data_IF_446657512565
#
_entry.id   IF_446657512565
#
_cell.length_a   1.000
_cell.length_b   1.000
_cell.length_c   1.000
_cell.angle_alpha   90.00
_cell.angle_beta   90.00
_cell.angle_gamma   90.00
#
_symmetry.space_group_name_H-M   'P 1'
#
loop_
_entity.id
_entity.type
_entity.pdbx_description
1 polymer ?
#
# COMPACT_ATOMS: atom_id res chain seq x y z
N UNK A 1 5.47 1.02 -7.35
CA UNK A 1 5.16 0.86 -6.18
C UNK A 1 4.03 0.45 -5.51
N UNK A 2 3.87 -1.64 -4.87
CA UNK A 2 2.77 -1.49 -4.61
C UNK A 2 2.53 -1.84 -3.09
N UNK A 3 1.58 -1.56 -2.18
CA UNK A 3 2.07 -1.15 -0.82
C UNK A 3 0.82 -1.68 0.11
N UNK A 4 0.42 -2.58 0.48
CA UNK A 4 -0.77 -3.17 1.42
C UNK A 4 -0.38 -2.40 2.79
N UNK A 5 -1.24 -2.04 2.91
CA UNK A 5 -1.20 -1.13 4.21
C UNK A 5 -2.37 -1.63 5.71
N UNK A 6 -2.57 -3.07 5.06
CA UNK A 6 -2.93 -3.89 6.22
C UNK A 6 -2.46 -4.18 7.57
N UNK A 7 -2.70 -4.17 8.52
CA UNK A 7 -2.16 -4.92 9.76
C UNK A 7 -1.29 -6.38 9.41
N UNK A 8 -0.21 -6.20 10.12
CA UNK A 8 1.17 -7.64 10.00
C UNK A 8 0.24 -9.17 10.24
N UNK A 9 -0.64 -8.94 11.05
CA UNK A 9 -1.65 -10.27 11.61
C UNK A 9 -2.49 -10.43 10.67
N UNK A 10 -3.23 -9.62 9.84
CA UNK A 10 -3.71 -9.53 8.51
C UNK A 10 -3.00 -10.49 7.51
N UNK A 11 -1.88 -10.06 7.50
CA UNK A 11 -1.36 -10.75 6.65
C UNK A 11 -0.69 -12.33 6.79
N UNK A 12 -0.86 -12.55 8.35
CA UNK A 12 -0.09 -13.74 8.73
C UNK A 12 -1.53 -14.81 8.35
N UNK A 13 -2.29 -14.14 8.83
CA UNK A 13 -4.06 -14.98 7.91
C UNK A 13 -4.16 -15.38 6.51
N UNK A 14 -4.03 -14.36 5.95
CA UNK A 14 -4.63 -14.73 4.65
C UNK A 14 -3.19 -14.50 3.48
N UNK A 15 -1.96 -14.68 4.00
CA UNK A 15 -0.85 -14.46 3.11
C UNK A 15 -1.10 -13.01 2.54
N UNK A 16 0.66 -13.02 1.59
CA UNK A 16 0.68 -11.60 1.07
C UNK A 16 0.64 -11.41 -0.39
N UNK A 17 0.22 -10.14 -0.82
CA UNK A 17 0.76 -10.27 -2.47
C UNK A 17 1.78 -10.13 -2.41
N UNK A 18 2.39 -10.81 -3.57
CA UNK A 18 3.42 -10.78 -4.29
C UNK A 18 4.07 -9.94 -4.75
N UNK A 19 5.56 -8.95 -4.38
CA UNK A 19 5.95 -8.10 -5.11
C UNK A 19 5.09 -7.01 -4.35
N UNK A 20 4.42 -6.90 -3.00
CA UNK A 20 4.00 -5.72 -2.15
C UNK A 20 4.87 -5.64 -1.44
N UNK A 21 4.67 -4.58 -0.78
CA UNK A 21 5.39 -4.00 0.65
C UNK A 21 4.02 -3.97 1.35
N UNK A 22 4.50 -4.16 2.54
CA UNK A 22 3.39 -3.80 3.79
C UNK A 22 4.16 -2.76 4.40
N UNK A 23 3.26 -1.49 4.67
CA UNK A 23 3.48 -0.83 5.42
C UNK A 23 1.83 -0.11 5.72
N UNK A 24 1.75 -1.23 6.87
CA UNK A 24 0.47 -0.57 8.15
C UNK A 24 0.24 0.81 8.24
N UNK A 25 -1.25 1.35 7.74
CA UNK A 25 -2.10 2.00 7.87
C UNK A 25 -1.44 3.57 8.46
N UNK A 26 -1.06 3.05 9.77
CA UNK A 26 -0.88 4.16 10.92
C UNK A 26 0.75 3.97 10.93
N UNK A 27 1.62 3.53 10.00
CA UNK A 27 3.15 4.53 9.54
C UNK A 27 2.68 4.67 8.59
N UNK A 28 2.12 4.97 7.45
CA UNK A 28 2.30 5.50 6.12
C UNK A 28 2.78 6.87 6.28
N UNK A 29 1.90 7.64 6.52
CA UNK A 29 2.51 8.94 6.48
C UNK A 29 4.33 9.60 6.79
N UNK A 30 4.60 8.50 8.10
CA UNK A 30 5.87 8.07 8.02
C UNK A 30 6.79 7.56 7.41
N UNK A 31 6.13 6.64 6.85
CA UNK A 31 7.36 5.76 5.99
C UNK A 31 7.21 6.42 4.76
N UNK A 32 6.51 6.89 4.03
CA UNK A 32 5.59 7.59 2.70
C UNK A 32 6.55 9.20 2.89
N UNK A 33 6.77 10.19 4.18
CA UNK A 33 7.51 11.20 3.97
C UNK A 33 8.88 11.28 2.77
N UNK A 34 8.51 12.18 1.74
CA UNK A 34 9.80 12.47 1.00
C UNK A 34 10.97 12.36 1.67
N UNK A 35 11.10 12.83 2.39
CA UNK A 35 12.34 12.75 3.98
C UNK A 35 12.39 11.79 4.40
N UNK A 36 11.39 10.75 4.19
CA UNK A 36 11.64 9.84 5.28
C UNK A 36 12.49 8.31 4.70
N UNK A 37 12.10 7.43 5.83
CA UNK A 37 13.31 6.32 5.28
C UNK A 37 13.33 5.28 4.17
N UNK A 38 11.98 4.85 4.02
CA UNK A 38 11.68 4.13 2.39
C UNK A 38 12.26 5.31 1.41
N UNK A 39 11.98 6.21 1.34
CA UNK A 39 11.98 6.87 -0.01
C UNK A 39 13.74 7.47 -0.11
N UNK A 40 14.07 7.56 1.33
CA UNK A 40 15.63 7.93 1.40
C UNK A 40 16.23 6.64 1.13
N UNK A 41 15.84 5.31 1.27
CA UNK A 41 16.77 4.35 0.93
C UNK A 41 16.50 3.91 -0.49
N UNK A 42 15.59 4.87 -0.99
CA UNK A 42 15.31 3.95 -2.78
C UNK A 42 14.50 2.66 -2.86
N UNK A 43 13.60 2.16 -1.62
CA UNK A 43 12.67 1.07 -1.29
C UNK A 43 11.22 1.73 -2.10
N UNK A 44 10.98 3.10 -2.00
CA UNK A 44 10.34 3.96 -2.55
C UNK A 44 10.09 4.60 -3.60
N UNK A 45 9.92 4.77 -4.39
CA UNK A 45 10.41 5.80 -5.84
C UNK A 45 9.20 6.73 -5.68
N UNK A 46 9.63 8.07 -5.22
CA UNK A 46 8.37 8.92 -4.75
C UNK A 46 7.87 9.49 -6.57
N UNK A 47 8.71 9.22 -7.15
CA UNK A 47 8.51 9.70 -8.86
C UNK A 47 7.95 8.60 -9.57
N UNK A 48 7.50 7.42 -9.22
CA UNK A 48 6.76 6.24 -9.47
C UNK A 48 5.17 6.23 -9.07
N UNK A 49 4.46 6.00 -10.09
CA UNK A 49 3.10 5.41 -9.33
C UNK A 49 2.91 4.43 -8.29
N UNK A 50 1.96 4.83 -7.09
CA UNK A 50 1.65 4.43 -6.11
C UNK A 50 1.07 3.96 -5.69
N UNK A 51 0.50 2.33 -5.21
CA UNK A 51 -0.79 1.80 -5.90
C UNK A 51 -1.03 1.45 -4.40
N UNK A 52 -2.12 1.21 -3.19
CA UNK A 52 -1.87 1.36 -2.38
C UNK A 52 -3.55 0.20 -2.27
N UNK A 53 -3.26 -0.65 -0.93
CA UNK A 53 -4.43 -1.79 -0.87
C UNK A 53 -5.01 -2.21 0.43
N UNK A 54 -5.90 -2.54 0.88
CA UNK A 54 -6.21 -2.91 2.46
C UNK A 54 -7.11 -4.31 2.57
N UNK A 55 -7.88 -4.48 2.80
CA UNK A 55 -8.72 -5.77 2.57
C UNK A 55 -10.02 -5.62 1.79
N UNK A 56 -10.38 -4.65 1.96
CA UNK A 56 -11.85 -4.30 1.23
C UNK A 56 -11.82 -3.08 0.20
N UNK A 57 -10.76 -1.86 0.79
CA UNK A 57 -10.72 -0.76 -0.21
C UNK A 57 -10.89 0.49 0.50
N UNK A 58 -11.99 0.52 2.15
CA UNK A 58 -11.91 1.71 2.57
C UNK A 58 -10.62 2.51 3.36
N UNK A 59 -10.43 1.60 4.06
CA UNK A 59 -8.46 2.05 4.26
C UNK A 59 -7.82 2.82 3.91
N UNK A 60 -7.93 2.04 2.22
CA UNK A 60 -6.86 2.74 1.12
C UNK A 60 -7.26 3.62 0.38
N UNK A 61 -8.61 3.73 0.46
CA UNK A 61 -9.33 5.16 -0.11
C UNK A 61 -9.17 6.34 0.93
N UNK A 62 -9.19 6.34 1.67
CA UNK A 62 -8.71 7.14 3.02
C UNK A 62 -7.72 7.68 2.86
N UNK A 63 -6.41 6.63 2.81
CA UNK A 63 -5.05 6.86 2.96
C UNK A 63 -4.32 7.40 1.50
N UNK A 64 -5.27 7.33 0.24
CA UNK A 64 -5.04 7.70 -1.48
C UNK A 64 -5.11 9.14 -0.91
N UNK A 65 -5.95 9.13 -0.39
CA UNK A 65 -6.48 11.68 -0.16
C UNK A 65 -5.62 11.50 0.48
N UNK A 66 -4.89 10.66 1.64
CA UNK A 66 -4.08 11.60 2.75
C UNK A 66 -2.70 11.73 1.80
N UNK A 67 -2.54 10.63 1.01
CA UNK A 67 -1.01 10.79 0.39
C UNK A 67 -1.16 12.05 -1.20
N UNK A 68 -2.47 12.06 -1.61
CA UNK A 68 -2.60 13.41 -1.85
C UNK A 68 -2.11 14.58 -1.33
N UNK A 69 -2.90 14.79 -0.67
CA UNK A 69 -2.78 16.24 0.65
C UNK A 69 -1.28 16.57 0.98
N UNK A 70 -0.39 15.17 1.28
CA UNK A 70 0.99 14.92 1.36
C UNK A 70 1.99 15.64 0.04
N UNK A 71 1.09 15.98 -1.08
CA UNK A 71 1.85 16.18 -2.21
C UNK A 71 2.32 15.23 -3.67
N UNK A 72 1.68 14.02 -3.16
CA UNK A 72 1.62 12.84 -4.26
C UNK A 72 0.75 12.82 -5.04
N UNK A 73 0.92 13.03 -6.41
CA UNK A 73 0.72 13.08 -7.79
C UNK A 73 -0.33 11.65 -8.46
N UNK A 74 0.92 10.67 -8.17
CA UNK A 74 0.74 9.68 -8.57
C UNK A 74 0.39 8.57 -7.76
N UNK A 75 -0.83 8.50 -6.78
CA UNK A 75 -1.65 7.28 -6.07
C UNK A 75 -2.65 7.40 -6.30
N UNK A 76 -3.09 5.96 -6.25
CA UNK A 76 -4.27 5.06 -6.39
C UNK A 76 -4.46 4.17 -5.71
N UNK A 77 -5.74 3.32 -5.53
CA UNK A 77 -5.80 2.38 -4.71
C UNK A 77 -6.61 1.00 -5.54
N UNK A 78 -6.74 0.11 -4.84
CA UNK A 78 -7.40 -1.25 -5.23
C UNK A 78 -8.79 -1.26 -5.10
N UNK A 79 -9.72 -0.93 -5.70
CA UNK A 79 -10.96 -1.17 -4.98
C UNK A 79 -11.46 -2.66 -4.92
N UNK A 80 -11.97 -3.05 -3.59
CA UNK A 80 -12.15 -3.80 -3.60
C UNK A 80 -10.83 -4.89 -2.24
N UNK A 81 -10.07 -4.13 -2.88
CA UNK A 81 -8.17 -4.41 -2.05
C UNK A 81 -8.11 -5.80 -2.40
N UNK A 82 -7.66 -6.20 -0.85
CA UNK A 82 -7.21 -7.90 -1.13
C UNK A 82 -8.18 -8.67 -1.43
N UNK A 83 -9.13 -8.40 -1.36
CA UNK A 83 -10.54 -9.34 -1.38
C UNK A 83 -11.04 -9.37 -2.77
N UNK A 84 -10.74 -8.44 -3.76
CA UNK A 84 -10.47 -8.52 -4.61
C UNK A 84 -9.51 -8.96 -5.86
N UNK A 85 -8.62 -8.95 -5.34
CA UNK A 85 -7.29 -9.20 -5.90
C UNK A 85 -6.85 -10.69 -5.51
N UNK A 86 -7.38 -11.15 -4.52
CA UNK A 86 -7.16 -12.69 -4.43
C UNK A 86 -7.57 -13.84 -5.13
N UNK A 87 -8.70 -13.17 -6.02
CA UNK A 87 -9.57 -13.83 -7.10
C UNK A 87 -9.02 -13.45 -8.48
N UNK A 88 -8.44 -12.79 -8.65
CA UNK A 88 -7.47 -12.17 -10.01
C UNK A 88 -6.42 -12.75 -9.91
N UNK A 89 -5.53 -11.86 -10.94
CA UNK A 89 -4.30 -12.02 -11.47
C UNK A 89 -3.18 -12.33 -10.34
N UNK A 90 -3.48 -11.82 -8.97
CA UNK A 90 -2.19 -10.87 -8.36
C UNK A 90 -1.67 -12.53 -7.47
N UNK A 91 -0.78 -12.91 -7.39
CA UNK A 91 -0.04 -14.34 -6.12
C UNK A 91 -0.20 -13.67 -5.08
N UNK A 92 -0.80 -14.61 -4.34
CA UNK A 92 -0.45 -14.75 -3.01
C UNK A 92 0.39 -15.91 -2.63
N UNK A 93 1.34 -15.18 -1.46
CA UNK A 93 1.75 -16.26 -0.57
C UNK A 93 1.65 -16.27 0.60
N UNK A 94 1.45 -17.73 0.83
CA UNK A 94 1.44 -17.95 2.81
C UNK A 94 2.77 -18.47 3.27
#
# INVERSE_FOLDING_TARGET
NLIDIRDTNELEITGVVENSINIPRGLLEFQLDPNGPLTQNGIIDPNKEIILFCAAGGRSALATKTLQEMGYKKVCHIAGGFSAMHHSKFKIKK
#
